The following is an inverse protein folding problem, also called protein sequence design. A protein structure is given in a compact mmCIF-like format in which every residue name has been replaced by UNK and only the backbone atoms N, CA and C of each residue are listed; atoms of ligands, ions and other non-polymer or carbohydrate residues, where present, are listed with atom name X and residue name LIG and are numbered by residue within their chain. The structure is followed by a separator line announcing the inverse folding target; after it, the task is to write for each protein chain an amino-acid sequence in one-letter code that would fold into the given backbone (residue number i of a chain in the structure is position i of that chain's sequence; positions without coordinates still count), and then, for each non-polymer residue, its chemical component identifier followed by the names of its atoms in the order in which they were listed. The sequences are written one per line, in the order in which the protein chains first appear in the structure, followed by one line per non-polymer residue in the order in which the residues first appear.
data_IF_918867610357
#
_entry.id   IF_918867610357
#
_cell.length_a   1.000
_cell.length_b   1.000
_cell.length_c   1.000
_cell.angle_alpha   90.00
_cell.angle_beta   90.00
_cell.angle_gamma   90.00
#
_symmetry.space_group_name_H-M   'P 1'
#
loop_
_entity.id
_entity.type
_entity.pdbx_description
1 polymer ?
#
# COMPACT_ATOMS: atom_id res chain seq x y z
N UNK A 1 -5.76 -2.83 -31.96
CA UNK A 1 -5.52 -3.88 -30.58
C UNK A 1 -4.48 -3.53 -29.87
N UNK A 2 -3.66 -3.49 -30.37
CA UNK A 2 -1.92 -2.97 -29.93
C UNK A 2 -1.96 -2.03 -29.19
N UNK A 3 -2.68 -0.70 -29.84
CA UNK A 3 -2.72 0.54 -28.61
C UNK A 3 -3.42 -0.28 -27.36
N UNK A 4 -4.42 -0.54 -27.27
CA UNK A 4 -4.88 -0.67 -26.24
C UNK A 4 -4.42 -1.44 -25.22
N UNK A 5 -3.74 -2.41 -25.71
CA UNK A 5 -3.09 -3.46 -25.38
C UNK A 5 -1.61 -2.66 -24.34
N UNK A 6 -1.40 -1.88 -24.82
CA UNK A 6 -0.48 -0.82 -24.64
C UNK A 6 -0.55 0.21 -23.46
N UNK A 7 -1.65 0.90 -23.79
CA UNK A 7 -2.30 1.81 -22.24
C UNK A 7 -2.93 0.91 -21.03
N UNK A 8 -3.39 -0.08 -21.31
CA UNK A 8 -3.45 -1.29 -19.78
C UNK A 8 -2.18 -1.79 -19.31
N UNK A 9 -1.33 -1.81 -20.19
CA UNK A 9 0.33 -2.11 -19.84
C UNK A 9 0.73 -0.61 -18.89
N UNK A 10 0.55 0.47 -19.49
CA UNK A 10 0.80 1.50 -18.86
C UNK A 10 -0.04 1.82 -17.76
N UNK A 11 -1.17 1.42 -17.20
CA UNK A 11 -2.24 1.53 -16.20
C UNK A 11 -1.96 0.72 -14.97
N UNK A 12 -1.21 -0.60 -15.46
CA UNK A 12 -1.24 -1.56 -14.63
C UNK A 12 0.11 -1.88 -14.06
N UNK A 13 1.12 -1.22 -14.66
CA UNK A 13 2.62 -0.95 -14.50
C UNK A 13 2.73 -0.13 -13.03
N UNK A 14 3.56 -0.27 -11.93
CA UNK A 14 3.70 0.47 -10.67
C UNK A 14 5.10 1.15 -11.04
N UNK A 15 5.32 2.46 -10.60
CA UNK A 15 6.08 3.64 -10.75
C UNK A 15 7.22 3.29 -9.43
N UNK A 16 8.60 3.51 -9.11
CA UNK A 16 9.15 3.46 -8.07
C UNK A 16 8.86 3.33 -6.93
N UNK A 17 7.38 4.72 -6.40
CA UNK A 17 7.40 5.37 -4.86
C UNK A 17 6.23 4.08 -5.15
N UNK A 18 5.50 3.45 -6.22
CA UNK A 18 4.50 2.81 -5.57
C UNK A 18 4.75 1.21 -5.38
N UNK A 19 5.82 1.06 -6.01
CA UNK A 19 6.63 -0.45 -5.39
C UNK A 19 7.46 -0.23 -4.08
N UNK A 20 7.68 0.69 -3.65
CA UNK A 20 7.98 1.00 -2.23
C UNK A 20 6.58 0.81 -1.64
N UNK A 21 5.08 1.05 -2.29
CA UNK A 21 3.82 1.19 -0.85
C UNK A 21 4.02 -0.26 -1.23
N UNK A 22 3.79 -0.87 -2.40
CA UNK A 22 3.24 -2.25 -2.99
C UNK A 22 4.54 -3.14 -1.21
N UNK A 23 5.88 -3.13 -1.48
CA UNK A 23 6.59 -3.51 -0.71
C UNK A 23 6.38 -3.22 1.04
N UNK A 24 5.77 -2.21 1.38
CA UNK A 24 5.51 -1.79 2.81
C UNK A 24 4.40 -2.38 3.14
N UNK A 25 3.18 -2.31 2.37
CA UNK A 25 1.85 -2.78 2.67
C UNK A 25 1.90 -4.59 2.65
N UNK A 26 3.11 -5.47 2.22
CA UNK A 26 3.30 -6.52 2.29
C UNK A 26 3.78 -6.45 3.84
N UNK A 27 4.67 -6.09 4.19
CA UNK A 27 5.13 -5.47 5.28
C UNK A 27 4.20 -5.64 6.46
N UNK A 28 3.56 -4.94 6.29
CA UNK A 28 1.93 -3.65 7.11
C UNK A 28 1.67 -5.53 7.48
N UNK A 29 0.56 -5.78 6.26
CA UNK A 29 -0.33 -6.81 6.55
C UNK A 29 0.46 -8.12 7.04
N UNK A 30 2.08 -8.26 7.09
CA UNK A 30 2.72 -9.36 7.45
C UNK A 30 2.81 -9.30 9.30
N UNK A 31 3.52 -8.00 9.87
CA UNK A 31 3.51 -7.81 10.83
C UNK A 31 2.34 -7.66 11.91
N UNK A 32 1.68 -6.61 10.88
CA UNK A 32 0.29 -6.30 11.77
C UNK A 32 0.55 -5.91 13.37
N UNK A 33 1.54 -5.19 13.56
CA UNK A 33 1.98 -4.72 15.03
C UNK A 33 0.81 -3.48 15.54
N UNK A 34 1.24 -3.17 14.37
CA UNK A 34 0.46 -0.95 14.52
C UNK A 34 -1.18 -1.73 14.01
N UNK A 35 -1.57 -2.53 13.65
CA UNK A 35 -3.25 -2.59 13.24
C UNK A 35 -3.85 -2.06 13.73
N UNK A 36 -4.18 -1.66 15.20
CA UNK A 36 -5.02 -0.57 16.04
C UNK A 36 -5.03 0.20 15.73
N UNK A 37 -3.90 1.07 14.99
CA UNK A 37 -3.30 2.30 14.44
C UNK A 37 -3.78 2.73 13.18
N UNK A 38 -3.97 2.67 12.41
CA UNK A 38 -4.07 2.48 11.04
C UNK A 38 -5.60 2.48 10.33
N UNK A 39 -6.21 2.97 10.61
CA UNK A 39 -8.02 2.88 10.01
C UNK A 39 -7.65 2.44 8.74
N UNK A 40 -6.37 2.22 7.60
CA UNK A 40 -6.37 1.34 6.32
C UNK A 40 -6.37 -0.34 7.01
N UNK A 41 -6.30 -1.07 7.81
CA UNK A 41 -6.04 -2.19 7.80
C UNK A 41 -7.00 -3.25 7.77
N UNK A 42 -8.48 -2.17 7.88
CA UNK A 42 -9.45 -3.51 8.17
C UNK A 42 -9.99 -3.45 6.40
N UNK A 43 -9.68 -2.90 5.09
CA UNK A 43 -9.52 -3.04 3.93
C UNK A 43 -8.29 -3.66 3.37
N UNK A 44 -7.05 -3.35 3.81
CA UNK A 44 -6.31 -4.13 3.43
C UNK A 44 -6.29 -5.20 3.74
N UNK A 45 -6.11 -5.85 4.55
CA UNK A 45 -6.00 -7.57 5.04
C UNK A 45 -7.45 -7.92 4.22
N UNK A 46 -8.71 -7.70 3.38
CA UNK A 46 -9.19 -8.18 2.68
C UNK A 46 -8.18 -8.98 1.38
N UNK A 47 -6.65 -8.39 1.08
CA UNK A 47 -6.15 -8.60 -0.11
C UNK A 47 -4.91 -9.22 -0.22
N UNK A 48 -4.55 -9.71 -0.81
CA UNK A 48 -3.25 -10.87 -1.02
C UNK A 48 -1.92 -10.05 -1.64
N UNK A 49 -2.24 -9.14 -2.44
CA UNK A 49 -1.37 -8.79 -3.53
C UNK A 49 -1.67 -6.90 -3.03
N UNK A 50 -1.18 -6.36 -3.59
CA UNK A 50 -1.07 -4.64 -3.68
C UNK A 50 -0.73 -4.07 -4.85
N UNK A 51 -1.64 -4.41 -5.96
CA UNK A 51 -1.53 -4.40 -7.52
C UNK A 51 -1.69 -2.23 -7.20
N UNK A 52 -1.68 -1.79 -8.35
CA UNK A 52 -1.76 -0.19 -8.22
C UNK A 52 -2.93 0.25 -8.17
N UNK A 53 -3.85 -0.38 -8.43
CA UNK A 53 -5.43 0.09 -8.36
C UNK A 53 -5.83 0.06 -6.67
N UNK A 54 -5.29 -1.08 -5.92
CA UNK A 54 -5.31 -1.50 -4.63
C UNK A 54 -4.28 -0.08 -3.93
N UNK A 55 -3.03 -0.19 -4.31
CA UNK A 55 -2.46 0.99 -3.58
C UNK A 55 -3.07 2.27 -3.40
N UNK A 56 -3.32 3.12 -4.77
CA UNK A 56 -4.48 4.14 -4.99
C UNK A 56 -6.09 3.94 -4.20
N UNK A 57 -6.34 3.02 -4.36
CA UNK A 57 -7.66 2.61 -3.19
C UNK A 57 -7.41 2.70 -1.88
N UNK A 58 -6.27 2.08 -0.85
CA UNK A 58 -6.19 2.36 -0.03
C UNK A 58 -5.35 3.98 0.57
N UNK A 59 -4.65 4.32 -0.45
CA UNK A 59 -3.84 5.78 -0.11
C UNK A 59 -4.81 6.52 -0.02
N UNK A 60 -6.11 6.04 -0.43
CA UNK A 60 -7.61 7.21 -0.51
C UNK A 60 -8.16 7.16 0.70
N UNK A 61 -7.98 5.94 1.64
CA UNK A 61 -8.26 5.52 2.88
C UNK A 61 -7.05 6.01 4.07
N UNK A 62 -6.34 6.65 3.52
CA UNK A 62 -4.95 6.97 4.59
C UNK A 62 -5.52 8.38 4.88
N UNK A 63 -5.57 8.76 6.37
CA UNK A 63 -5.71 10.03 6.95
C UNK A 63 -4.72 10.60 7.32
N UNK A 64 -3.05 10.03 6.80
CA UNK A 64 -1.91 11.07 6.87
C UNK A 64 -1.56 11.00 7.99
N UNK A 65 -2.02 10.67 9.38
CA UNK A 65 -1.95 10.62 10.78
C UNK A 65 -1.11 10.66 11.52
N UNK A 66 0.04 10.23 10.82
CA UNK A 66 1.42 9.40 11.40
C UNK A 66 1.68 8.13 12.57
N UNK A 67 0.28 7.88 13.22
CA UNK A 67 0.08 6.97 13.97
C UNK A 67 1.09 5.46 14.05
N UNK A 68 0.78 5.38 12.81
CA UNK A 68 1.31 4.19 12.28
C UNK A 68 2.64 3.74 12.29
N UNK A 69 2.89 5.09 11.56
CA UNK A 69 4.91 5.59 11.70
C UNK A 69 5.28 5.35 13.31
N UNK A 70 4.59 5.61 14.07
CA UNK A 70 5.56 5.79 14.98
C UNK A 70 5.28 4.92 15.91
N UNK A 71 4.28 3.66 15.46
CA UNK A 71 4.06 2.82 16.29
C UNK A 71 4.78 1.22 15.79
N UNK A 72 5.23 1.72 14.36
CA UNK A 72 6.38 0.60 13.13
C UNK A 72 7.78 -0.02 13.82
N UNK A 73 7.38 -1.49 14.02
CA UNK A 73 8.51 -1.99 14.63
C UNK A 73 9.80 -1.47 13.53
N UNK A 74 9.25 -1.29 12.05
CA UNK A 74 10.62 -1.34 10.84
C UNK A 74 10.54 0.47 10.98
N UNK A 75 9.82 0.71 11.80
CA UNK A 75 10.43 2.46 11.74
C UNK A 75 11.97 3.17 11.33
N UNK A 76 12.53 3.84 10.90
CA UNK A 76 13.70 3.84 11.04
C UNK A 76 13.89 4.70 12.48
N UNK A 77 15.16 4.82 13.20
CA UNK A 77 15.43 5.51 14.03
C UNK A 77 15.13 7.32 13.89
N UNK A 78 14.40 7.85 14.73
CA UNK A 78 13.92 9.29 14.55
C UNK A 78 15.51 10.11 14.61
#
# INVERSE_FOLDING_TARGET
MKQLEKLIIEATVLTEPEAEVERVMQVCNACRYCEGFCAVFPAMTQRLEFGKADIHYLANLCHNCGACLHACQYAPPP
#
